data_IF_662330070401
#
_entry.id   IF_662330070401
#
_cell.length_a   1.000
_cell.length_b   1.000
_cell.length_c   1.000
_cell.angle_alpha   90.00
_cell.angle_beta   90.00
_cell.angle_gamma   90.00
#
_symmetry.space_group_name_H-M   'P 1'
#
loop_
_entity.id
_entity.type
_entity.pdbx_description
1 polymer ?
#
# COMPACT_ATOMS: atom_id res chain seq x y z
N UNK A 1 -18.47 -49.07 36.86
CA UNK A 1 -18.73 -47.87 35.90
C UNK A 1 -17.94 -46.76 35.58
N UNK A 2 -16.44 -46.72 36.14
CA UNK A 2 -15.22 -45.74 36.21
C UNK A 2 -14.50 -45.96 35.12
N UNK A 3 -14.54 -47.37 34.07
CA UNK A 3 -13.92 -47.20 33.11
C UNK A 3 -15.22 -46.37 31.89
N UNK A 4 -15.90 -46.41 31.79
CA UNK A 4 -16.51 -45.31 31.18
C UNK A 4 -16.60 -44.04 31.24
N UNK A 5 -16.72 -43.34 32.58
CA UNK A 5 -16.63 -41.98 32.74
C UNK A 5 -15.25 -41.79 32.18
N UNK A 6 -14.17 -42.27 32.42
CA UNK A 6 -12.79 -41.91 31.61
C UNK A 6 -12.55 -41.77 30.28
N UNK A 7 -13.35 -42.73 29.63
CA UNK A 7 -13.54 -42.37 28.10
C UNK A 7 -14.01 -41.57 27.56
N UNK A 8 -15.42 -40.83 28.77
CA UNK A 8 -16.00 -39.55 27.97
C UNK A 8 -15.61 -38.49 28.27
N UNK A 9 -14.59 -38.10 29.12
CA UNK A 9 -13.37 -37.32 29.65
C UNK A 9 -12.47 -37.58 28.41
N UNK A 10 -11.89 -38.05 28.18
CA UNK A 10 -11.05 -38.14 26.85
C UNK A 10 -11.49 -37.73 25.47
N UNK A 11 -12.63 -38.01 25.22
CA UNK A 11 -12.91 -37.54 23.90
C UNK A 11 -13.82 -36.44 23.82
N UNK A 12 -14.04 -35.60 25.46
CA UNK A 12 -14.38 -34.13 25.37
C UNK A 12 -13.23 -33.52 25.21
N UNK A 13 -11.65 -33.56 25.69
CA UNK A 13 -10.65 -33.06 25.45
C UNK A 13 -10.04 -33.43 24.05
N UNK A 14 -10.23 -34.03 23.76
CA UNK A 14 -9.76 -34.65 22.04
C UNK A 14 -10.87 -33.76 21.29
N UNK A 15 -12.29 -33.22 21.66
CA UNK A 15 -13.34 -32.81 20.94
C UNK A 15 -12.64 -30.62 21.11
N UNK A 16 -12.31 -30.81 22.17
CA UNK A 16 -12.15 -29.36 22.41
C UNK A 16 -10.61 -29.03 22.05
N UNK A 17 -9.80 -30.17 21.87
CA UNK A 17 -8.81 -29.57 21.06
C UNK A 17 -9.06 -29.23 19.38
N UNK A 18 -9.78 -30.43 19.06
CA UNK A 18 -9.80 -30.20 17.59
C UNK A 18 -10.38 -29.11 16.97
N UNK A 19 -11.68 -28.86 18.15
CA UNK A 19 -12.52 -27.38 17.71
C UNK A 19 -11.41 -26.26 17.68
N UNK A 20 -10.48 -26.42 18.75
CA UNK A 20 -9.17 -24.96 18.47
C UNK A 20 -7.92 -24.74 17.54
N UNK A 21 -8.12 -26.25 16.84
CA UNK A 21 -7.15 -26.09 15.97
C UNK A 21 -7.94 -25.79 14.41
N UNK A 22 -9.40 -25.65 14.36
CA UNK A 22 -9.86 -25.32 13.01
C UNK A 22 -10.36 -23.73 12.97
N UNK A 23 -9.58 -22.97 14.07
CA UNK A 23 -9.34 -21.13 13.94
C UNK A 23 -8.03 -20.95 13.60
N UNK A 24 -6.90 -21.78 12.68
CA UNK A 24 -5.97 -20.93 12.79
C UNK A 24 -6.24 -20.36 11.28
N UNK A 25 -6.92 -19.08 11.28
CA UNK A 25 -6.84 -18.05 10.15
C UNK A 25 -5.77 -17.96 9.76
N UNK A 26 -5.71 -18.22 8.60
CA UNK A 26 -4.14 -18.37 7.79
C UNK A 26 -4.46 -16.88 7.37
N UNK A 27 -4.16 -15.72 8.36
CA UNK A 27 -4.05 -14.21 7.89
C UNK A 27 -3.09 -13.88 6.88
N UNK A 28 -3.12 -14.42 5.80
CA UNK A 28 -2.15 -13.64 4.51
C UNK A 28 -2.93 -12.42 4.54
N UNK A 29 -2.78 -11.83 5.22
CA UNK A 29 -3.11 -9.88 4.75
C UNK A 29 -1.83 -9.63 4.52
N UNK A 30 -1.87 -9.02 3.11
CA UNK A 30 -1.50 -8.66 1.90
C UNK A 30 -1.49 -6.81 1.86
N UNK A 31 -1.04 -6.00 2.93
CA UNK A 31 -1.24 -4.39 2.53
C UNK A 31 -0.55 -4.06 1.09
N UNK A 32 -1.20 -3.20 0.53
CA UNK A 32 -1.19 -2.78 -0.83
C UNK A 32 -1.51 -1.01 -0.47
N UNK A 33 -0.92 -0.10 -1.45
CA UNK A 33 -1.10 1.19 -1.75
C UNK A 33 -2.68 1.14 -2.60
N UNK A 34 -3.48 1.67 -1.89
CA UNK A 34 -4.78 2.01 -2.49
C UNK A 34 -5.16 3.78 -2.90
N UNK A 35 -5.33 3.57 -4.16
CA UNK A 35 -5.88 5.17 -4.53
C UNK A 35 -6.55 5.38 -6.25
N UNK A 36 -7.33 5.88 -6.63
CA UNK A 36 -7.77 6.79 -7.19
C UNK A 36 -7.66 8.17 -7.50
N UNK A 37 -7.52 8.36 -9.34
CA UNK A 37 -7.19 9.61 -9.61
C UNK A 37 -7.20 9.76 -11.12
N UNK A 38 -7.43 10.85 -11.37
CA UNK A 38 -7.46 11.37 -13.29
C UNK A 38 -6.04 12.38 -13.35
N UNK A 39 -5.50 12.78 -12.32
CA UNK A 39 -4.54 13.87 -12.46
C UNK A 39 -3.24 12.96 -13.07
N UNK A 40 -2.78 13.67 -13.79
CA UNK A 40 -1.26 13.12 -14.53
C UNK A 40 -0.16 13.84 -13.53
N UNK A 41 -0.45 14.71 -12.32
CA UNK A 41 0.73 15.26 -11.31
C UNK A 41 0.19 14.38 -10.30
N UNK A 42 -0.82 13.50 -10.30
CA UNK A 42 -1.65 13.40 -8.86
C UNK A 42 -0.34 12.39 -8.34
N UNK A 43 -0.64 12.10 -7.00
CA UNK A 43 0.30 11.33 -5.97
C UNK A 43 0.03 9.96 -5.91
N UNK A 44 -1.39 9.77 -6.95
CA UNK A 44 -1.60 8.87 -7.31
C UNK A 44 -0.66 7.60 -8.41
N UNK A 45 0.24 8.42 -9.56
CA UNK A 45 0.59 8.34 -10.48
C UNK A 45 2.06 8.68 -9.93
N UNK A 46 2.67 9.26 -9.15
CA UNK A 46 4.16 9.71 -8.90
C UNK A 46 4.68 8.69 -8.03
N UNK A 47 3.76 8.20 -6.81
CA UNK A 47 4.49 7.30 -6.31
C UNK A 47 5.42 8.15 -4.87
N UNK A 48 5.84 7.58 -4.41
CA UNK A 48 6.88 7.89 -3.04
C UNK A 48 7.24 9.06 -2.93
N UNK A 49 7.31 10.18 -3.69
CA UNK A 49 7.69 11.79 -2.95
C UNK A 49 6.27 12.51 -2.35
N UNK A 50 5.42 12.04 -2.17
CA UNK A 50 4.22 13.13 -2.20
C UNK A 50 2.92 12.19 -1.23
N UNK A 51 3.05 10.90 -0.75
CA UNK A 51 1.74 10.42 -1.03
C UNK A 51 1.92 9.85 0.78
N UNK A 52 0.92 10.36 1.61
CA UNK A 52 0.48 9.62 2.57
C UNK A 52 -0.87 8.42 1.98
N UNK A 53 -0.19 6.85 2.31
CA UNK A 53 -0.88 6.24 1.09
C UNK A 53 -2.32 5.86 2.06
N UNK A 54 -3.28 5.78 1.65
CA UNK A 54 -4.44 4.80 1.82
C UNK A 54 -3.98 3.33 1.83
N UNK A 55 -3.95 2.86 2.79
CA UNK A 55 -3.64 1.51 2.42
C UNK A 55 -4.87 0.14 2.63
N UNK A 56 -4.85 -0.68 1.72
CA UNK A 56 -5.48 -1.40 1.53
C UNK A 56 -5.44 -3.29 2.10
N UNK A 57 -5.86 -3.87 2.80
CA UNK A 57 -5.72 -5.04 3.25
C UNK A 57 -6.03 -6.37 2.01
N UNK A 58 -5.11 -6.78 1.55
CA UNK A 58 -6.04 -7.88 0.79
C UNK A 58 -5.88 -9.29 1.77
N UNK A 59 -7.45 -9.48 1.22
CA UNK A 59 -7.87 -11.16 1.30
C UNK A 59 -7.74 -12.01 0.40
N UNK A 60 -7.10 -13.48 1.27
CA UNK A 60 -6.61 -14.66 0.12
C UNK A 60 -5.70 -14.98 -0.45
N UNK A 61 -5.34 -16.39 -0.29
CA UNK A 61 -3.53 -17.17 -0.72
C UNK A 61 -3.08 -16.17 -2.12
N UNK A 62 -3.89 -15.80 -3.31
CA UNK A 62 -3.52 -15.11 -3.92
C UNK A 62 -3.71 -13.96 -4.25
N UNK A 63 -3.63 -13.06 -3.48
CA UNK A 63 -3.89 -11.81 -3.46
C UNK A 63 -2.93 -11.08 -3.62
N UNK A 64 -2.98 -9.78 -4.41
CA UNK A 64 -1.95 -9.18 -5.16
C UNK A 64 -2.21 -7.77 -5.06
N UNK A 65 -0.89 -6.79 -5.06
CA UNK A 65 -0.95 -5.46 -5.10
C UNK A 65 -1.24 -5.42 -6.63
N UNK A 66 -2.07 -4.22 -7.18
CA UNK A 66 -1.50 -3.53 -8.60
C UNK A 66 -1.55 -2.21 -8.52
N UNK A 67 -1.13 -1.73 -9.46
CA UNK A 67 -0.69 -0.45 -9.81
C UNK A 67 -1.22 -0.51 -11.57
N UNK A 68 -2.36 0.45 -12.13
CA UNK A 68 -2.72 0.34 -13.57
C UNK A 68 -3.08 1.91 -13.71
N UNK A 69 -2.26 2.46 -14.89
CA UNK A 69 -2.64 3.58 -16.00
C UNK A 69 -3.39 3.42 -17.28
N UNK A 70 -4.50 4.31 -17.44
CA UNK A 70 -5.38 4.33 -18.82
C UNK A 70 -4.85 5.65 -19.23
N UNK A 71 -4.27 6.21 -20.38
CA UNK A 71 -4.05 7.62 -20.67
C UNK A 71 -5.28 7.52 -21.63
N UNK A 72 -6.16 8.30 -21.67
CA UNK A 72 -7.47 8.22 -22.51
C UNK A 72 -6.77 9.81 -23.58
N UNK A 73 -7.02 9.21 -25.05
CA UNK A 73 -6.94 10.54 -26.04
C UNK A 73 -7.75 11.42 -26.45
N UNK A 74 -9.15 11.01 -24.68
CA UNK A 74 -10.23 12.05 -24.85
C UNK A 74 -9.84 12.99 -23.71
N UNK A 75 -8.89 12.73 -22.66
CA UNK A 75 -8.25 13.55 -21.43
C UNK A 75 -9.34 12.67 -20.15
N UNK A 76 -9.16 11.58 -20.52
CA UNK A 76 -9.95 10.71 -19.33
C UNK A 76 -9.06 9.72 -19.03
N UNK A 77 -7.77 10.43 -18.77
CA UNK A 77 -7.09 9.48 -17.90
C UNK A 77 -7.46 8.79 -16.49
N UNK A 78 -7.02 7.58 -16.16
CA UNK A 78 -7.31 7.01 -14.91
C UNK A 78 -5.94 6.37 -14.18
N UNK A 79 -5.50 6.56 -12.90
CA UNK A 79 -4.58 6.12 -12.55
C UNK A 79 -5.21 5.05 -10.84
N UNK A 80 -4.85 3.87 -10.95
CA UNK A 80 -5.31 3.44 -9.99
C UNK A 80 -4.35 2.23 -9.06
N UNK A 81 -4.56 1.83 -7.95
CA UNK A 81 -3.75 0.97 -6.89
C UNK A 81 -5.11 0.53 -6.36
N UNK A 82 -4.96 -0.64 -5.86
CA UNK A 82 -5.19 -1.53 -4.74
C UNK A 82 -5.10 -3.08 -5.22
N UNK A 83 -6.23 -4.27 -4.70
CA UNK A 83 -5.38 -5.41 -4.50
C UNK A 83 -6.40 -6.01 -5.64
N UNK A 84 -5.33 -6.85 -6.08
CA UNK A 84 -5.92 -7.92 -7.66
C UNK A 84 -6.38 -9.56 -6.57
N UNK A 85 -6.71 -10.10 -7.04
CA UNK A 85 -7.10 -11.51 -7.07
C UNK A 85 -6.02 -12.56 -7.78
N UNK A 86 -5.61 -12.31 -8.53
CA UNK A 86 -5.12 -12.83 -9.55
C UNK A 86 -3.56 -12.16 -10.29
N UNK A 87 -2.59 -12.81 -11.11
CA UNK A 87 -1.62 -12.70 -11.46
C UNK A 87 -1.34 -11.70 -13.02
N UNK A 88 -3.01 -12.52 -13.47
CA UNK A 88 -3.12 -12.13 -14.96
C UNK A 88 -4.06 -10.69 -15.20
N UNK A 89 -4.26 -10.46 -13.58
CA UNK A 89 -4.79 -8.52 -14.01
C UNK A 89 -4.80 -7.71 -15.17
N UNK A 90 -2.82 -7.83 -15.50
CA UNK A 90 -2.62 -6.79 -16.21
C UNK A 90 -2.63 -7.72 -17.61
N UNK A 91 -3.18 -8.70 -17.45
CA UNK A 91 -4.01 -9.00 -19.27
C UNK A 91 -5.28 -8.97 -19.45
N UNK A 92 -5.72 -8.95 -18.70
CA UNK A 92 -7.53 -8.74 -18.34
C UNK A 92 -7.65 -7.25 -18.87
N UNK A 93 -6.97 -6.04 -18.93
CA UNK A 93 -7.17 -4.39 -18.71
C UNK A 93 -6.21 -4.10 -20.46
N UNK A 94 -6.85 -3.49 -20.74
CA UNK A 94 -6.65 -2.38 -21.83
C UNK A 94 -5.93 -0.74 -21.20
N UNK A 95 -4.42 -0.79 -20.76
CA UNK A 95 -3.66 -0.14 -20.39
C UNK A 95 -2.50 0.41 -20.73
N UNK A 96 -1.94 1.74 -20.55
CA UNK A 96 -0.56 2.29 -20.78
C UNK A 96 0.81 1.80 -19.80
N UNK A 97 0.25 1.65 -18.53
CA UNK A 97 1.12 1.14 -17.55
C UNK A 97 0.05 0.31 -16.61
N UNK A 98 0.74 -1.41 -16.68
CA UNK A 98 0.45 -2.04 -15.54
C UNK A 98 1.38 -2.47 -14.55
N UNK A 99 0.86 -2.92 -13.66
CA UNK A 99 2.72 -3.72 -12.60
C UNK A 99 1.23 -4.45 -11.77
N UNK A 100 1.79 -5.58 -11.54
CA UNK A 100 1.14 -6.64 -10.29
C UNK A 100 2.32 -7.36 -9.63
N UNK A 101 2.20 -7.53 -8.20
CA UNK A 101 3.42 -8.11 -7.40
C UNK A 101 2.57 -8.47 -6.54
N UNK A 102 3.31 -9.42 -5.04
CA UNK A 102 3.12 -10.04 -4.37
C UNK A 102 3.48 -9.71 -2.66
N UNK A 103 4.13 -8.58 -2.43
CA UNK A 103 5.18 -8.21 -1.24
C UNK A 103 4.24 -6.80 -0.65
N UNK A 104 4.56 -6.80 0.14
CA UNK A 104 3.55 -5.81 1.19
C UNK A 104 4.22 -4.07 0.46
N UNK A 105 3.05 -3.78 -0.17
CA UNK A 105 3.21 -2.27 -0.36
C UNK A 105 4.03 -1.94 -1.90
N UNK A 106 3.81 -3.17 -1.79
CA UNK A 106 4.69 -3.23 -3.44
C UNK A 106 4.92 -2.05 -4.64
N UNK A 107 3.26 -2.38 -4.63
CA UNK A 107 3.13 -1.33 -6.05
C UNK A 107 2.97 0.48 -5.51
N UNK A 108 4.21 1.12 -4.96
CA UNK A 108 4.60 2.31 -4.70
C UNK A 108 5.56 3.33 -5.82
N UNK A 109 5.66 2.51 -6.49
CA UNK A 109 6.63 2.93 -8.12
C UNK A 109 5.86 4.02 -8.24
N UNK A 110 6.48 4.87 -9.35
CA UNK A 110 6.04 6.01 -10.17
C UNK A 110 5.39 4.72 -11.21
N UNK A 111 3.98 5.37 -11.69
CA UNK A 111 3.07 4.58 -12.71
C UNK A 111 3.97 5.27 -14.28
N UNK A 112 5.24 4.90 -14.94
CA UNK A 112 5.90 5.61 -15.86
C UNK A 112 5.47 4.92 -16.94
N UNK A 113 4.75 5.90 -17.97
CA UNK A 113 3.99 5.89 -18.91
C UNK A 113 4.90 6.78 -20.45
N UNK A 114 5.41 5.51 -21.19
CA UNK A 114 5.71 6.36 -22.71
C UNK A 114 5.26 7.78 -22.96
N UNK A 115 6.76 8.73 -23.13
CA UNK A 115 6.08 10.26 -23.83
C UNK A 115 5.84 10.85 -22.55
N UNK A 116 5.44 10.40 -21.48
CA UNK A 116 4.93 11.48 -20.02
C UNK A 116 6.10 11.28 -19.12
N UNK A 117 6.72 12.62 -18.86
CA UNK A 117 7.80 12.81 -17.76
C UNK A 117 7.17 12.70 -16.61
N UNK A 118 8.18 12.15 -15.74
CA UNK A 118 7.83 12.17 -14.25
C UNK A 118 8.00 12.93 -13.03
N UNK A 119 8.64 13.92 -13.78
CA UNK A 119 8.53 15.20 -12.92
C UNK A 119 7.30 15.90 -13.03
N UNK A 120 6.78 16.90 -11.76
CA UNK A 120 6.36 17.94 -11.58
C UNK A 120 6.91 19.18 -12.12
N UNK A 121 6.57 20.00 -13.03
CA UNK A 121 6.82 20.97 -13.81
C UNK A 121 7.36 22.05 -12.01
N UNK A 122 8.83 21.95 -12.41
CA UNK A 122 9.13 23.01 -11.14
C UNK A 122 8.47 24.11 -11.45
N UNK A 123 7.48 24.58 -10.68
CA UNK A 123 6.68 26.13 -10.83
C UNK A 123 8.07 27.04 -10.18
N UNK A 124 8.34 27.68 -10.92
CA UNK A 124 9.56 28.58 -10.75
C UNK A 124 8.89 30.22 -9.83
N UNK A 125 8.98 29.68 -8.37
CA UNK A 125 8.56 30.89 -6.87
C UNK A 125 9.92 31.38 -7.52
N UNK A 126 9.51 32.70 -8.83
CA UNK A 126 10.07 33.62 -8.24
C UNK A 126 9.88 34.31 -6.95
N UNK A 127 11.15 34.46 -6.55
CA UNK A 127 11.71 35.15 -5.52
C UNK A 127 10.51 35.22 -4.32
N UNK A 128 10.19 34.74 -3.30
CA UNK A 128 10.07 35.89 -2.06
C UNK A 128 10.69 35.21 -0.64
N UNK A 129 12.15 35.62 -0.31
CA UNK A 129 12.74 35.93 0.94
C UNK A 129 11.81 35.79 2.11
N UNK A 130 12.26 34.76 3.10
CA UNK A 130 11.41 34.86 4.61
C UNK A 130 12.39 33.78 5.27
N UNK A 131 13.61 34.97 5.91
CA UNK A 131 14.31 34.06 7.16
C UNK A 131 14.58 32.62 7.94
N UNK A 132 15.75 32.25 7.49
CA UNK A 132 16.21 31.94 8.30
C UNK A 132 16.32 32.51 9.82
N UNK A 133 16.09 32.03 10.40
CA UNK A 133 16.12 32.53 12.01
C UNK A 133 17.34 31.37 12.96
N UNK A 134 18.67 32.37 12.68
CA UNK A 134 19.87 32.00 13.28
C UNK A 134 19.86 31.76 14.94
N UNK A 135 19.38 30.58 15.24
CA UNK A 135 19.98 30.43 16.55
C UNK A 135 20.83 31.29 17.50
N UNK A 136 20.82 31.94 18.10
CA UNK A 136 21.96 32.43 18.58
C UNK A 136 21.94 31.95 20.29
N UNK A 137 23.21 31.63 20.24
CA UNK A 137 23.58 30.61 21.89
C UNK A 137 24.41 31.80 22.51
N UNK A 138 23.96 31.92 23.04
CA UNK A 138 24.33 32.65 24.50
C UNK A 138 25.53 31.95 24.86
N UNK A 139 26.61 32.76 25.17
CA UNK A 139 27.84 32.43 26.25
C UNK A 139 27.66 33.21 27.75
N UNK A 140 28.30 31.93 28.51
CA UNK A 140 27.94 32.27 30.06
C UNK A 140 28.72 33.55 30.26
N UNK A 141 27.78 33.82 31.29
CA UNK A 141 28.72 35.33 32.15
C UNK A 141 29.73 35.08 33.25
N UNK A 142 30.63 36.01 32.50
CA UNK A 142 31.92 35.83 33.71
C UNK A 142 31.71 36.64 34.98
N UNK A 143 32.11 34.85 36.06
CA UNK A 143 31.84 35.25 37.68
C UNK A 143 32.73 36.18 38.25
N UNK A 144 32.19 37.07 39.03
CA UNK A 144 32.98 37.63 40.08
C UNK A 144 32.93 37.51 41.09
#
# INVERSE_FOLDING_TARGET
MLHRFVKYQFVLILYRLLIKSDYISYDFALNCLSCQSDDLYGACRLGQRKFKPKLEKCQGPTARCFAVATVGDNGKDLYQRGCAETTSFCQDIKSDFCQVCGSQFCNYGAMTIPGVIDEEPEVTTLLSSAKARKTIRRLPAPST
#
